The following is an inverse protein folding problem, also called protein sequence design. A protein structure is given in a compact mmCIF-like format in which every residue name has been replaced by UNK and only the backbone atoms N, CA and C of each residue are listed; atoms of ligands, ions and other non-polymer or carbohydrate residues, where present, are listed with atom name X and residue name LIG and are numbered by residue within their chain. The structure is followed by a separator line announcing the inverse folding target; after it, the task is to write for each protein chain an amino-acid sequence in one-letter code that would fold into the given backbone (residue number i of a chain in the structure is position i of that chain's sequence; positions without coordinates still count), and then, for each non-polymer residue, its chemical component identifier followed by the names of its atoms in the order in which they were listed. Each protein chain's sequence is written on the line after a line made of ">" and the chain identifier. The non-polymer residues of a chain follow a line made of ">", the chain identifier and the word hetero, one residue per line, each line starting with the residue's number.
data_IF_258636366912
#
_entry.id   IF_258636366912
#
_cell.length_a   1.000
_cell.length_b   1.000
_cell.length_c   1.000
_cell.angle_alpha   90.00
_cell.angle_beta   90.00
_cell.angle_gamma   90.00
#
_symmetry.space_group_name_H-M   'P 1'
#
loop_
_entity.id
_entity.type
_entity.pdbx_description
1 polymer ?
#
# COMPACT_ATOMS: atom_id res chain seq x y z
N UNK A 1 -61.87 -65.95 54.21
CA UNK A 1 -60.79 -65.75 55.07
C UNK A 1 -59.57 -65.89 54.57
N UNK A 2 -58.77 -65.72 55.14
CA UNK A 2 -57.45 -65.47 54.76
C UNK A 2 -56.88 -66.78 54.78
N UNK A 3 -55.82 -66.95 53.99
CA UNK A 3 -54.75 -67.72 53.85
C UNK A 3 -53.49 -67.24 53.49
N UNK A 4 -52.67 -66.90 54.04
CA UNK A 4 -51.36 -66.47 53.67
C UNK A 4 -50.96 -68.02 53.13
N UNK A 5 -49.83 -67.95 51.98
CA UNK A 5 -48.21 -68.79 51.86
C UNK A 5 -47.84 -68.30 51.19
N UNK A 6 -46.10 -68.59 51.21
CA UNK A 6 -45.13 -67.72 50.81
C UNK A 6 -44.41 -68.88 49.68
N UNK A 7 -43.65 -67.96 48.66
CA UNK A 7 -42.31 -69.00 47.62
C UNK A 7 -42.21 -68.19 46.43
N UNK A 8 -40.37 -67.97 46.78
CA UNK A 8 -39.45 -68.05 46.21
C UNK A 8 -39.45 -67.50 44.84
N UNK A 9 -38.19 -66.92 45.37
CA UNK A 9 -36.98 -66.18 44.37
C UNK A 9 -36.68 -67.08 43.07
N UNK A 10 -36.82 -66.65 41.86
CA UNK A 10 -36.26 -67.47 40.63
C UNK A 10 -35.15 -65.84 40.21
N UNK A 11 -34.01 -65.85 40.30
CA UNK A 11 -33.26 -65.33 39.58
C UNK A 11 -32.86 -65.85 37.91
N UNK A 12 -33.08 -65.23 36.78
CA UNK A 12 -32.69 -65.91 35.14
C UNK A 12 -31.20 -64.79 35.37
N UNK A 13 -30.50 -65.83 35.03
CA UNK A 13 -28.86 -65.53 34.55
C UNK A 13 -29.09 -64.94 33.54
N UNK A 14 -28.53 -63.66 33.12
CA UNK A 14 -28.49 -62.87 32.01
C UNK A 14 -26.96 -63.60 31.04
N UNK A 15 -27.44 -63.91 30.21
CA UNK A 15 -27.13 -64.55 29.11
C UNK A 15 -25.76 -63.26 28.27
N UNK A 16 -24.90 -63.74 28.35
CA UNK A 16 -23.51 -62.84 27.95
C UNK A 16 -23.24 -63.12 26.34
N UNK A 17 -23.59 -62.77 25.72
CA UNK A 17 -23.57 -62.79 24.03
C UNK A 17 -21.99 -62.09 23.65
N UNK A 18 -20.91 -62.87 23.82
CA UNK A 18 -19.79 -62.01 23.21
C UNK A 18 -19.74 -62.38 21.66
N UNK A 19 -19.88 -61.14 20.63
CA UNK A 19 -19.53 -61.32 19.19
C UNK A 19 -18.18 -61.14 18.91
N UNK A 20 -17.44 -61.80 17.95
CA UNK A 20 -16.63 -61.74 17.75
C UNK A 20 -15.77 -60.32 17.21
N UNK A 21 -14.83 -59.63 17.69
CA UNK A 21 -13.79 -58.67 17.03
C UNK A 21 -13.90 -58.82 15.97
N UNK A 22 -14.71 -57.53 14.90
CA UNK A 22 -14.11 -57.32 13.98
C UNK A 22 -12.23 -57.05 13.64
N UNK A 23 -11.31 -57.45 12.57
CA UNK A 23 -10.44 -56.82 12.12
C UNK A 23 -9.88 -55.14 12.01
N UNK A 24 -8.94 -54.98 12.76
CA UNK A 24 -9.14 -53.67 13.30
C UNK A 24 -8.44 -53.10 11.42
N UNK A 25 -8.87 -52.50 10.37
CA UNK A 25 -8.37 -52.10 8.85
C UNK A 25 -7.25 -51.09 9.05
N UNK A 26 -5.99 -51.19 8.91
CA UNK A 26 -4.68 -50.83 8.78
C UNK A 26 -5.19 -49.12 8.56
N UNK A 27 -4.37 -47.96 9.27
CA UNK A 27 -4.42 -46.84 8.98
C UNK A 27 -4.24 -47.08 7.16
N UNK A 28 -5.10 -45.55 7.19
CA UNK A 28 -4.96 -45.03 5.16
C UNK A 28 -3.69 -43.73 5.54
N UNK A 29 -2.51 -43.46 4.60
CA UNK A 29 -1.93 -42.92 4.43
C UNK A 29 -2.33 -41.76 4.67
N UNK A 30 -2.09 -40.72 5.32
CA UNK A 30 -2.42 -39.28 5.38
C UNK A 30 -1.25 -38.85 4.44
N UNK A 31 -1.94 -38.13 3.61
CA UNK A 31 -0.85 -37.60 2.24
C UNK A 31 -0.90 -36.03 2.96
N UNK A 32 0.99 -35.88 2.60
CA UNK A 32 1.14 -34.68 3.48
C UNK A 32 1.04 -33.47 2.95
N UNK A 33 0.84 -32.73 3.51
CA UNK A 33 0.28 -31.44 3.18
C UNK A 33 1.69 -30.60 2.43
N UNK A 34 0.68 -30.15 1.27
CA UNK A 34 1.22 -29.50 0.09
C UNK A 34 2.28 -28.44 0.85
N UNK A 35 3.60 -28.14 -0.07
CA UNK A 35 4.57 -27.15 0.37
C UNK A 35 3.75 -25.76 0.37
N UNK A 36 3.71 -24.95 1.70
CA UNK A 36 3.78 -23.75 1.31
C UNK A 36 4.07 -22.41 0.07
N UNK A 37 3.30 -21.91 -0.24
CA UNK A 37 4.14 -21.50 -1.78
C UNK A 37 4.74 -20.39 -1.04
N UNK A 38 6.28 -20.20 -2.31
CA UNK A 38 7.33 -19.46 -1.72
C UNK A 38 7.04 -18.10 -1.57
N UNK A 39 7.49 -17.20 -0.87
CA UNK A 39 7.39 -15.30 -0.56
C UNK A 39 7.94 -14.75 -1.88
N UNK A 40 6.86 -14.20 -2.62
CA UNK A 40 7.04 -13.59 -3.68
C UNK A 40 7.89 -12.51 -3.44
N UNK A 41 8.93 -12.21 -3.99
CA UNK A 41 9.68 -11.06 -3.67
C UNK A 41 9.14 -9.75 -4.64
N UNK A 42 9.53 -8.42 -3.67
CA UNK A 42 8.74 -7.14 -4.73
C UNK A 42 9.80 -7.15 -5.50
N UNK A 43 9.21 -7.30 -7.25
CA UNK A 43 9.31 -7.40 -7.92
C UNK A 43 9.64 -5.14 -8.78
N UNK A 44 11.20 -5.15 -8.51
CA UNK A 44 11.84 -3.47 -8.44
C UNK A 44 10.75 -2.53 -9.98
N UNK A 45 9.79 -1.86 -9.91
CA UNK A 45 9.55 -1.35 -11.57
C UNK A 45 10.77 -0.81 -12.20
N UNK A 46 10.23 -1.10 -13.37
CA UNK A 46 11.68 -1.18 -14.56
C UNK A 46 11.93 0.41 -14.37
N UNK A 47 13.05 1.05 -14.63
CA UNK A 47 13.69 2.52 -14.80
C UNK A 47 12.89 2.56 -16.40
N UNK A 48 12.03 3.26 -16.31
CA UNK A 48 11.22 3.94 -17.79
C UNK A 48 11.01 5.32 -17.84
N UNK A 49 11.70 5.93 -18.82
CA UNK A 49 11.59 7.51 -18.55
C UNK A 49 10.20 7.97 -18.89
N UNK A 50 9.27 7.01 -19.21
CA UNK A 50 7.89 7.35 -19.32
C UNK A 50 6.82 6.08 -18.99
N UNK A 51 5.93 6.39 -18.46
CA UNK A 51 4.81 5.15 -17.85
C UNK A 51 4.21 5.39 -19.59
N UNK A 52 4.28 3.83 -19.74
CA UNK A 52 3.25 3.82 -20.79
C UNK A 52 2.16 3.20 -21.16
N UNK A 53 1.89 2.75 -19.64
CA UNK A 53 -0.06 2.49 -19.97
C UNK A 53 -1.16 3.29 -19.20
N UNK A 54 -1.72 3.44 -18.86
CA UNK A 54 -3.38 4.22 -18.74
C UNK A 54 -3.09 4.42 -17.00
N UNK A 55 -2.01 5.65 -16.68
CA UNK A 55 -2.39 5.71 -15.07
C UNK A 55 -3.66 6.25 -14.27
N UNK A 56 -4.38 6.54 -14.94
CA UNK A 56 -5.78 6.41 -14.28
C UNK A 56 -6.34 5.81 -13.59
N UNK A 57 -6.32 4.51 -14.45
CA UNK A 57 -6.54 3.24 -13.22
C UNK A 57 -5.86 2.44 -13.29
N UNK A 58 -4.15 2.76 -13.35
CA UNK A 58 -3.25 2.08 -12.60
C UNK A 58 -3.17 2.32 -11.10
N UNK A 59 -3.07 1.22 -10.51
CA UNK A 59 -2.78 1.08 -8.92
C UNK A 59 -1.96 2.47 -8.35
N UNK A 60 -2.05 2.74 -7.32
CA UNK A 60 -1.17 3.63 -6.97
C UNK A 60 0.20 3.14 -6.11
N UNK A 61 1.13 3.72 -6.02
CA UNK A 61 2.11 3.35 -5.30
C UNK A 61 1.84 2.70 -3.81
N UNK A 62 2.28 2.03 -3.28
CA UNK A 62 1.75 1.75 -1.83
C UNK A 62 2.43 2.93 -0.84
N UNK A 63 1.31 3.18 0.02
CA UNK A 63 1.80 4.52 1.02
C UNK A 63 0.78 5.48 1.21
N UNK A 64 0.74 6.28 2.10
CA UNK A 64 0.00 7.01 2.43
C UNK A 64 0.48 8.71 2.59
N UNK A 65 -0.10 9.26 2.53
CA UNK A 65 0.36 11.06 3.11
C UNK A 65 0.36 11.19 4.09
N UNK A 66 1.15 12.42 4.89
CA UNK A 66 1.41 12.21 6.00
C UNK A 66 1.75 14.20 6.16
N UNK A 67 0.70 14.66 6.73
CA UNK A 67 0.79 16.07 6.84
C UNK A 67 1.60 16.41 7.82
N UNK A 68 2.48 17.58 7.93
CA UNK A 68 3.28 18.41 9.30
C UNK A 68 3.29 19.43 8.68
N UNK A 69 3.07 20.11 9.46
CA UNK A 69 3.52 21.98 10.07
C UNK A 69 4.43 22.57 10.97
N UNK A 70 5.01 23.65 10.91
CA UNK A 70 6.07 24.37 11.74
C UNK A 70 6.10 25.59 11.63
N UNK A 71 7.40 26.04 12.31
CA UNK A 71 7.16 27.36 11.79
C UNK A 71 7.63 27.91 10.69
N UNK A 72 8.73 27.10 10.02
CA UNK A 72 9.13 27.43 8.42
C UNK A 72 8.15 27.08 7.63
N UNK A 73 7.19 26.74 7.74
CA UNK A 73 6.00 26.04 6.71
C UNK A 73 4.98 24.98 7.05
N UNK A 74 4.52 24.16 5.72
CA UNK A 74 3.47 23.38 5.93
C UNK A 74 4.13 21.94 4.91
N UNK A 75 4.18 20.74 5.14
CA UNK A 75 4.52 19.78 4.28
C UNK A 75 3.63 18.34 4.48
N UNK A 76 3.50 17.77 3.52
CA UNK A 76 3.03 16.63 3.36
C UNK A 76 4.29 14.97 2.50
N UNK A 77 4.11 14.37 3.41
CA UNK A 77 5.06 13.68 2.85
C UNK A 77 4.25 11.92 2.51
N UNK A 78 4.74 11.47 1.18
CA UNK A 78 4.12 9.97 1.07
C UNK A 78 5.25 8.94 1.22
N UNK A 79 4.71 8.39 2.09
CA UNK A 79 5.47 6.91 2.49
C UNK A 79 4.87 5.78 2.54
N UNK A 80 5.32 4.63 2.59
CA UNK A 80 5.12 2.97 2.74
C UNK A 80 5.53 2.49 4.31
N UNK A 81 4.40 2.48 5.30
CA UNK A 81 5.24 2.51 6.53
C UNK A 81 5.97 3.25 7.18
N UNK A 82 7.39 2.38 7.60
CA UNK A 82 8.26 2.88 8.12
C UNK A 82 9.41 3.54 7.55
N UNK A 83 9.07 3.16 5.46
CA UNK A 83 9.83 3.39 4.66
C UNK A 83 10.68 4.84 4.30
N UNK A 84 11.51 4.85 3.49
CA UNK A 84 11.93 6.53 3.39
C UNK A 84 10.48 7.39 2.43
N UNK A 85 10.43 8.35 2.35
CA UNK A 85 9.93 9.24 1.85
C UNK A 85 9.50 9.30 0.42
N UNK A 86 8.51 8.69 -0.49
CA UNK A 86 8.77 8.76 -1.95
C UNK A 86 8.27 9.69 -2.57
N UNK A 87 7.45 10.67 -2.21
CA UNK A 87 7.18 11.96 -2.47
C UNK A 87 6.51 12.91 -1.13
N UNK A 88 7.20 14.18 -1.62
CA UNK A 88 6.18 15.21 -0.95
C UNK A 88 5.90 16.44 -1.67
N UNK A 89 5.21 16.93 -0.99
CA UNK A 89 4.42 18.11 -1.19
C UNK A 89 5.39 19.09 0.54
N UNK A 90 5.60 20.31 -0.35
CA UNK A 90 6.18 21.32 1.20
C UNK A 90 5.93 22.95 0.38
N UNK A 91 5.33 23.82 1.51
CA UNK A 91 5.12 24.77 1.30
C UNK A 91 6.74 25.98 2.35
N UNK A 92 6.94 26.63 1.28
CA UNK A 92 8.39 27.39 2.58
C UNK A 92 8.00 28.71 1.57
N UNK A 93 8.13 30.24 1.98
CA UNK A 93 7.88 30.99 1.78
C UNK A 93 6.57 31.35 0.56
N UNK A 94 5.91 31.17 0.72
CA UNK A 94 5.01 31.59 -0.43
C UNK A 94 5.22 30.48 -2.13
N UNK A 95 6.48 29.28 -1.66
CA UNK A 95 6.38 28.72 -2.67
C UNK A 95 6.35 26.95 -2.07
N UNK A 96 5.80 26.38 -3.65
CA UNK A 96 5.20 25.01 -3.33
C UNK A 96 6.63 24.28 -3.62
N UNK A 97 6.71 23.16 -3.38
CA UNK A 97 8.25 22.17 -3.96
C UNK A 97 7.77 20.99 -3.82
N UNK A 98 6.88 20.46 -5.38
CA UNK A 98 6.70 18.89 -5.10
C UNK A 98 7.97 18.63 -5.41
N UNK A 99 8.40 17.05 -4.46
CA UNK A 99 9.65 16.28 -4.23
C UNK A 99 8.82 15.18 -5.08
N UNK A 100 10.16 14.17 -5.85
CA UNK A 100 10.18 12.41 -5.98
C UNK A 100 11.75 11.79 -5.56
N UNK A 101 11.29 10.76 -4.64
CA UNK A 101 12.71 9.82 -4.04
C UNK A 101 13.55 9.86 -5.70
N UNK A 102 14.47 10.55 -5.68
CA UNK A 102 15.22 9.66 -7.17
C UNK A 102 16.53 9.99 -7.08
N UNK A 103 17.30 9.20 -7.66
CA UNK A 103 18.91 9.78 -7.55
C UNK A 103 19.32 10.07 -9.40
N UNK A 104 19.33 10.98 -9.96
CA UNK A 104 20.36 11.22 -11.38
C UNK A 104 21.80 12.29 -11.27
N UNK A 105 22.57 11.28 -11.83
CA UNK A 105 23.84 12.33 -11.85
C UNK A 105 23.31 13.92 -12.05
N UNK A 106 24.39 14.75 -11.49
CA UNK A 106 24.03 16.12 -11.45
C UNK A 106 24.38 16.62 -12.41
N UNK A 107 25.11 16.18 -13.63
CA UNK A 107 25.09 16.77 -15.08
C UNK A 107 23.91 16.73 -16.13
N UNK A 108 23.35 15.99 -15.52
CA UNK A 108 22.12 15.88 -16.61
C UNK A 108 21.21 17.03 -16.52
N UNK A 109 20.49 17.51 -17.69
CA UNK A 109 19.39 18.43 -17.49
C UNK A 109 18.62 17.32 -18.15
N UNK A 110 17.49 17.36 -16.97
CA UNK A 110 16.21 15.79 -16.42
C UNK A 110 14.98 17.18 -16.07
N UNK A 111 13.76 16.61 -16.53
CA UNK A 111 12.62 17.42 -16.36
C UNK A 111 11.84 16.31 -14.98
N UNK A 112 11.17 17.19 -14.83
CA UNK A 112 9.48 16.28 -13.71
C UNK A 112 8.34 16.73 -14.88
N UNK A 113 8.21 15.64 -15.14
CA UNK A 113 6.59 15.03 -15.77
C UNK A 113 5.73 14.92 -14.61
N UNK A 114 5.03 15.81 -14.97
CA UNK A 114 3.28 15.48 -13.80
C UNK A 114 2.41 15.33 -15.01
N UNK A 115 1.73 14.02 -14.80
CA UNK A 115 0.72 14.12 -15.20
C UNK A 115 -0.88 14.14 -14.69
N UNK A 116 -1.94 14.70 -14.68
CA UNK A 116 -3.21 14.64 -13.78
C UNK A 116 -4.30 14.81 -15.23
N UNK A 117 -5.30 14.50 -14.65
CA UNK A 117 -6.72 14.47 -14.99
C UNK A 117 -6.85 16.02 -16.43
N UNK A 118 -6.22 17.11 -15.85
CA UNK A 118 -6.49 18.12 -16.42
C UNK A 118 -5.33 18.42 -17.75
N UNK A 119 -3.76 18.11 -17.45
CA UNK A 119 -3.12 18.37 -17.99
C UNK A 119 -1.85 17.47 -17.45
N UNK A 120 -0.99 17.95 -18.79
CA UNK A 120 0.86 17.17 -18.71
C UNK A 120 1.58 18.43 -18.55
N UNK A 121 2.48 18.00 -17.30
CA UNK A 121 3.31 19.66 -17.46
C UNK A 121 4.58 19.42 -16.94
N UNK A 122 5.78 19.84 -17.61
CA UNK A 122 7.12 19.09 -17.78
C UNK A 122 8.17 20.81 -17.32
N UNK A 123 8.11 20.21 -16.01
CA UNK A 123 9.41 21.08 -14.89
C UNK A 123 10.40 21.11 -14.37
N UNK A 124 11.52 22.24 -14.77
CA UNK A 124 12.83 21.76 -14.37
C UNK A 124 13.01 21.53 -13.16
N UNK A 125 13.73 20.73 -12.87
CA UNK A 125 14.64 19.55 -11.60
C UNK A 125 15.14 20.08 -10.82
N UNK A 126 15.43 20.45 -9.55
CA UNK A 126 16.30 20.56 -8.85
C UNK A 126 17.12 19.72 -8.48
N UNK A 127 18.16 18.55 -8.30
CA UNK A 127 18.66 18.00 -7.29
C UNK A 127 19.08 18.18 -5.85
N UNK A 128 18.01 17.12 -5.25
CA UNK A 128 18.64 17.35 -3.69
C UNK A 128 19.15 16.09 -3.66
N UNK A 129 20.66 16.39 -3.58
CA UNK A 129 21.66 15.48 -3.13
C UNK A 129 21.36 14.57 -1.29
N UNK A 130 21.13 15.66 -0.86
CA UNK A 130 21.22 15.08 0.62
C UNK A 130 20.04 14.24 1.07
N UNK A 131 19.21 14.65 0.33
CA UNK A 131 17.78 13.78 0.79
C UNK A 131 17.54 12.78 -0.71
N UNK A 132 18.32 12.92 -1.80
CA UNK A 132 18.25 12.23 -2.42
C UNK A 132 16.69 12.20 -3.34
N UNK A 133 16.25 13.26 -3.63
CA UNK A 133 15.01 14.00 -3.92
C UNK A 133 14.99 14.73 -5.44
N UNK A 134 13.81 14.99 -6.42
CA UNK A 134 14.51 15.12 -7.23
C UNK A 134 13.03 16.35 -7.64
N UNK A 135 13.23 17.65 -7.61
CA UNK A 135 12.23 18.49 -6.77
C UNK A 135 11.91 19.69 -8.16
N UNK A 136 10.91 20.16 -7.83
CA UNK A 136 10.05 21.61 -8.70
C UNK A 136 9.46 21.93 -7.90
N UNK A 137 9.66 23.63 -7.95
CA UNK A 137 9.25 24.68 -7.17
C UNK A 137 8.58 25.29 -7.96
N UNK A 138 7.43 26.07 -7.39
CA UNK A 138 6.56 26.91 -8.34
C UNK A 138 6.22 27.81 -7.16
N UNK A 139 5.59 28.74 -8.09
CA UNK A 139 4.85 29.94 -6.51
C UNK A 139 3.22 29.11 -5.64
N UNK A 140 2.71 29.34 -4.96
CA UNK A 140 1.48 28.73 -4.14
C UNK A 140 0.34 29.10 -5.24
N UNK A 141 0.36 30.58 -6.02
CA UNK A 141 -0.93 30.59 -7.28
C UNK A 141 -0.64 29.80 -8.50
N UNK A 142 0.14 29.02 -8.48
CA UNK A 142 -0.03 28.47 -10.40
C UNK A 142 -1.18 27.69 -10.11
N UNK A 143 -1.73 27.01 -10.83
CA UNK A 143 -2.84 26.28 -11.34
C UNK A 143 -2.36 25.09 -11.39
N UNK A 144 -1.39 24.57 -11.04
CA UNK A 144 -0.84 23.45 -11.39
C UNK A 144 -1.27 22.71 -9.72
N UNK A 145 -0.77 23.50 -8.71
CA UNK A 145 -2.03 22.86 -7.82
C UNK A 145 -3.48 22.67 -7.62
N UNK A 146 -4.09 23.24 -8.25
CA UNK A 146 -5.64 22.84 -7.71
C UNK A 146 -5.71 21.75 -8.65
N UNK A 147 -5.34 21.51 -9.84
CA UNK A 147 -5.00 20.73 -11.10
C UNK A 147 -4.75 19.43 -10.10
N UNK A 148 -3.80 18.99 -9.22
CA UNK A 148 -3.24 17.72 -8.47
C UNK A 148 -4.16 18.09 -7.36
N UNK A 149 -4.82 18.43 -6.63
CA UNK A 149 -6.10 18.45 -5.86
C UNK A 149 -7.50 17.61 -6.27
N UNK A 150 -7.91 18.07 -7.46
CA UNK A 150 -8.52 18.06 -8.34
C UNK A 150 -8.66 16.86 -9.33
N UNK A 151 -7.40 16.10 -9.38
CA UNK A 151 -7.33 15.02 -10.12
C UNK A 151 -8.32 13.81 -9.96
N UNK A 152 -9.07 12.66 -10.66
CA UNK A 152 -9.47 11.89 -10.38
C UNK A 152 -8.99 11.23 -9.47
N UNK A 153 -8.72 10.96 -8.24
CA UNK A 153 -8.43 10.24 -6.89
C UNK A 153 -6.72 10.14 -7.27
N UNK A 154 -5.93 10.02 -8.40
CA UNK A 154 -4.97 10.36 -8.57
C UNK A 154 -3.37 11.17 -9.61
N UNK A 155 -2.15 11.31 -9.85
CA UNK A 155 -1.32 11.59 -10.69
C UNK A 155 -0.31 10.89 -10.80
N UNK A 156 0.29 11.00 -12.23
CA UNK A 156 1.54 10.64 -11.95
C UNK A 156 2.67 11.49 -12.12
N UNK A 157 3.73 10.87 -11.27
CA UNK A 157 5.15 11.87 -11.21
C UNK A 157 6.38 11.07 -11.56
N UNK A 158 6.92 11.68 -13.24
CA UNK A 158 7.82 10.98 -14.05
C UNK A 158 9.23 11.79 -13.72
N UNK A 159 10.48 10.82 -13.86
CA UNK A 159 11.45 12.02 -14.24
C UNK A 159 12.09 10.87 -15.04
N UNK A 160 13.41 11.44 -15.85
CA UNK A 160 14.26 10.79 -16.74
C UNK A 160 14.58 9.70 -16.20
N UNK A 161 14.97 8.43 -16.36
CA UNK A 161 15.83 7.20 -16.06
C UNK A 161 15.41 6.83 -14.41
N UNK A 162 14.07 7.65 -13.75
CA UNK A 162 13.78 6.66 -12.86
C UNK A 162 12.27 6.18 -13.06
N UNK A 163 12.13 5.48 -12.00
CA UNK A 163 10.95 4.33 -12.13
C UNK A 163 9.57 5.87 -11.93
N UNK A 164 8.40 5.49 -12.66
CA UNK A 164 7.53 6.58 -12.65
C UNK A 164 6.85 6.13 -10.61
N UNK A 165 5.94 6.80 -10.57
CA UNK A 165 5.10 6.98 -9.47
C UNK A 165 3.85 7.41 -9.47
N UNK A 166 2.65 7.07 -9.47
CA UNK A 166 1.56 7.02 -9.15
C UNK A 166 0.90 7.68 -7.65
N UNK A 167 0.96 8.25 -7.33
CA UNK A 167 0.02 8.87 -6.01
C UNK A 167 -1.40 9.27 -6.29
N UNK A 168 -1.99 9.44 -4.74
CA UNK A 168 -3.05 9.38 -4.50
C UNK A 168 -3.56 10.68 -4.35
N UNK A 169 -4.40 11.53 -4.65
CA UNK A 169 -5.29 12.88 -4.57
C UNK A 169 -5.64 12.41 -2.60
N UNK A 170 -4.79 13.14 -1.97
CA UNK A 170 -5.21 13.28 -0.81
C UNK A 170 -5.85 14.57 -0.18
N UNK A 171 -6.47 14.72 0.97
CA UNK A 171 -6.84 16.20 1.78
C UNK A 171 -5.22 16.57 2.17
N UNK A 172 -4.30 15.94 2.41
CA UNK A 172 -2.98 16.60 3.09
C UNK A 172 -1.99 17.23 1.90
N UNK A 173 -2.36 16.98 0.75
CA UNK A 173 -1.86 17.92 -0.26
C UNK A 173 -2.57 19.39 -0.42
N UNK A 174 -4.13 19.30 -0.33
CA UNK A 174 -4.75 20.47 -0.40
C UNK A 174 -4.40 21.31 0.71
N UNK A 175 -4.17 20.91 2.31
CA UNK A 175 -3.71 21.43 3.13
C UNK A 175 -2.49 22.13 2.85
N UNK A 176 -1.58 21.46 2.47
CA UNK A 176 -0.16 22.29 2.24
C UNK A 176 -0.43 23.56 1.29
N UNK A 177 -1.49 23.03 0.56
CA UNK A 177 -1.82 23.91 -0.99
C UNK A 177 -2.27 25.57 -0.12
N UNK A 178 -2.75 25.36 0.72
CA UNK A 178 -4.15 26.20 1.47
C UNK A 178 -3.10 26.88 2.55
N UNK A 179 -1.91 26.27 3.35
CA UNK A 179 -1.43 26.62 4.49
C UNK A 179 -0.30 27.51 3.71
N UNK A 180 -0.22 27.65 2.36
CA UNK A 180 0.68 28.69 1.07
C UNK A 180 0.62 29.54 0.58
N UNK A 181 -0.58 29.83 0.46
CA UNK A 181 -1.86 30.54 0.01
C UNK A 181 -2.61 31.68 1.07
N UNK A 182 -2.64 31.29 2.40
CA UNK A 182 -2.52 32.19 3.32
C UNK A 182 -1.25 33.16 3.97
#
# INVERSE_FOLDING_TARGET
>A
MIRLLPTFALIPLLASCVGPSAPVAPPRPVAAPAPAPAPSFPVTPPTVDRYSGDWSVADVAPGEWHYASSQRGSMARFVSGSGPVQASISCTNGQITLARAGVIPADMAVMLNIRNSFAERSLPIRIDTAHRMLTATLPAADPLWDQLIYSRGRFLIEATRQAPIIVPTQPELARVIEDCRS
#
